data_IF_956527544000
#
_entry.id   IF_956527544000
#
_cell.length_a   1.000
_cell.length_b   1.000
_cell.length_c   1.000
_cell.angle_alpha   90.00
_cell.angle_beta   90.00
_cell.angle_gamma   90.00
#
_symmetry.space_group_name_H-M   'P 1'
#
loop_
_entity.id
_entity.type
_entity.pdbx_description
1 polymer ?
#
# COMPACT_ATOMS: atom_id res chain seq x y z
N UNK A 1 41.00 23.87 27.66
CA UNK A 1 39.93 23.34 28.97
C UNK A 1 38.78 22.20 28.13
N UNK A 2 39.21 21.09 27.92
CA UNK A 2 38.77 20.13 27.25
C UNK A 2 38.16 19.02 28.12
N UNK A 3 37.54 18.46 28.79
CA UNK A 3 36.86 17.43 29.95
C UNK A 3 35.37 17.13 29.71
N UNK A 4 34.76 17.59 28.64
CA UNK A 4 33.31 17.14 28.71
C UNK A 4 33.32 16.01 27.33
N UNK A 5 34.18 16.20 26.53
CA UNK A 5 33.97 14.86 25.01
C UNK A 5 33.96 13.62 25.20
N UNK A 6 34.97 13.14 26.61
CA UNK A 6 34.93 11.97 26.89
C UNK A 6 34.21 10.89 27.08
N UNK A 7 33.45 12.29 28.41
CA UNK A 7 32.42 10.97 29.37
C UNK A 7 31.09 10.81 28.68
N UNK A 8 31.05 11.03 26.85
CA UNK A 8 29.54 10.95 25.93
C UNK A 8 29.78 9.93 25.30
N UNK A 9 31.13 9.86 24.54
CA UNK A 9 31.43 9.19 23.88
C UNK A 9 31.74 7.03 24.24
N UNK A 10 32.26 7.37 25.87
CA UNK A 10 31.99 6.07 26.86
C UNK A 10 30.80 5.73 26.54
N UNK A 11 29.90 5.99 27.07
CA UNK A 11 28.18 5.74 27.25
C UNK A 11 27.53 5.55 26.01
N UNK A 12 28.00 6.20 25.02
CA UNK A 12 27.40 5.26 23.66
C UNK A 12 28.31 4.31 23.20
N UNK A 13 29.47 4.29 23.38
CA UNK A 13 29.74 3.05 22.83
C UNK A 13 29.89 1.69 23.88
N UNK A 14 29.20 2.14 25.03
CA UNK A 14 29.02 0.95 26.26
C UNK A 14 27.47 0.18 26.02
N UNK A 15 26.42 1.38 25.53
CA UNK A 15 25.50 1.41 25.30
C UNK A 15 25.39 0.32 23.39
N UNK A 16 25.74 0.90 22.97
CA UNK A 16 25.96 -0.18 21.37
C UNK A 16 26.57 -1.29 21.40
N UNK A 17 27.36 -1.96 23.02
CA UNK A 17 28.12 -3.09 22.65
C UNK A 17 26.96 -3.93 23.71
N UNK A 18 26.01 -3.45 24.48
CA UNK A 18 25.24 -3.58 25.17
C UNK A 18 23.70 -3.92 24.23
N UNK A 19 23.70 -3.52 23.28
CA UNK A 19 22.54 -3.44 22.08
C UNK A 19 22.87 -4.96 21.19
N UNK A 20 24.18 -4.99 20.33
CA UNK A 20 25.07 -5.97 19.80
C UNK A 20 24.50 -6.99 20.53
N UNK A 21 25.04 -7.49 21.95
CA UNK A 21 25.05 -8.56 22.65
C UNK A 21 23.41 -9.29 23.15
N UNK A 22 22.29 -8.29 23.11
CA UNK A 22 21.06 -8.62 23.00
C UNK A 22 20.42 -9.04 21.84
N UNK A 23 20.86 -8.14 20.33
CA UNK A 23 20.54 -8.38 19.07
C UNK A 23 20.59 -10.33 18.95
N UNK A 24 22.29 -10.30 18.95
CA UNK A 24 23.32 -11.30 18.54
C UNK A 24 22.13 -12.63 19.71
N UNK A 25 21.82 -12.58 20.85
CA UNK A 25 20.81 -13.64 21.20
C UNK A 25 19.79 -13.65 21.11
N UNK A 26 19.09 -12.69 20.56
CA UNK A 26 17.61 -12.61 19.73
C UNK A 26 17.28 -13.25 18.40
N UNK A 27 18.55 -12.79 17.71
CA UNK A 27 19.36 -13.10 16.58
C UNK A 27 19.32 -15.29 16.74
N UNK A 28 19.88 -15.93 17.84
CA UNK A 28 20.11 -17.32 17.55
C UNK A 28 18.66 -17.29 18.46
N UNK A 29 17.95 -16.82 18.97
CA UNK A 29 16.94 -17.62 19.58
C UNK A 29 15.44 -17.69 18.56
N UNK A 30 15.93 -16.64 17.73
CA UNK A 30 14.64 -16.86 16.76
C UNK A 30 14.88 -17.89 15.44
N UNK A 31 16.21 -18.19 15.58
CA UNK A 31 16.58 -19.14 14.47
C UNK A 31 16.34 -20.72 15.35
N UNK A 32 16.04 -20.63 16.52
CA UNK A 32 16.01 -21.83 17.25
C UNK A 32 16.91 -22.54 17.60
N UNK A 33 18.45 -22.12 17.24
CA UNK A 33 19.79 -22.75 17.49
C UNK A 33 20.43 -22.86 18.66
N UNK A 34 20.71 -24.14 19.04
CA UNK A 34 22.06 -23.86 20.23
C UNK A 34 22.98 -23.40 19.81
N UNK A 35 23.82 -22.92 21.15
CA UNK A 35 25.61 -22.16 20.62
C UNK A 35 26.30 -22.88 20.07
N UNK A 36 26.49 -24.08 19.91
CA UNK A 36 27.14 -25.37 19.11
C UNK A 36 26.52 -25.13 17.68
N UNK A 37 25.01 -25.19 17.17
CA UNK A 37 24.97 -25.08 15.94
C UNK A 37 24.86 -23.80 15.63
N UNK A 38 24.95 -22.67 16.20
CA UNK A 38 25.02 -21.07 15.89
C UNK A 38 26.59 -21.09 15.51
N UNK A 39 28.00 -21.31 16.46
CA UNK A 39 28.97 -21.27 16.40
C UNK A 39 29.76 -22.15 14.87
N UNK A 40 28.40 -23.20 14.24
CA UNK A 40 29.08 -23.90 13.04
C UNK A 40 28.72 -23.51 11.68
N UNK A 41 27.00 -22.52 12.03
CA UNK A 41 26.79 -21.52 10.92
C UNK A 41 27.06 -20.39 11.07
N UNK A 42 27.00 -19.82 11.60
CA UNK A 42 27.54 -18.57 11.83
C UNK A 42 28.47 -18.26 12.33
N UNK A 43 29.21 -18.27 13.17
CA UNK A 43 30.68 -18.28 13.50
C UNK A 43 32.01 -19.25 13.39
N UNK A 44 32.26 -19.17 12.07
CA UNK A 44 33.20 -20.12 11.43
C UNK A 44 33.96 -19.65 10.25
N UNK A 45 35.16 -19.59 10.06
CA UNK A 45 35.88 -19.51 9.03
C UNK A 45 35.74 -19.99 7.87
N UNK A 46 36.71 -19.20 6.49
CA UNK A 46 36.31 -20.12 5.36
C UNK A 46 36.76 -21.07 5.25
N UNK A 47 37.62 -21.65 6.39
CA UNK A 47 37.85 -23.71 6.46
C UNK A 47 36.67 -24.43 7.14
N UNK A 48 35.78 -23.90 7.90
CA UNK A 48 34.97 -24.79 8.58
C UNK A 48 35.57 -24.32 9.78
N UNK A 49 36.61 -23.49 10.57
CA UNK A 49 37.02 -23.41 12.06
C UNK A 49 36.58 -22.66 12.39
N UNK A 50 35.98 -23.30 13.83
CA UNK A 50 35.47 -22.15 14.74
C UNK A 50 35.97 -20.90 15.17
N UNK A 51 35.02 -19.93 15.24
CA UNK A 51 35.81 -18.23 15.52
C UNK A 51 35.95 -18.91 16.81
N UNK A 52 35.24 -18.99 17.60
CA UNK A 52 35.15 -19.15 19.63
C UNK A 52 34.54 -20.46 19.63
N UNK A 53 34.42 -20.69 21.11
CA UNK A 53 34.24 -21.91 22.00
C UNK A 53 32.84 -21.62 22.24
N UNK A 54 31.97 -22.90 22.50
CA UNK A 54 30.69 -22.71 23.40
C UNK A 54 30.73 -21.74 25.13
N UNK A 55 31.99 -22.29 25.94
CA UNK A 55 32.03 -21.69 26.61
C UNK A 55 31.99 -19.98 26.70
N UNK A 56 33.10 -19.81 25.54
CA UNK A 56 33.05 -18.44 25.63
C UNK A 56 32.28 -17.41 24.96
N UNK A 57 31.16 -18.09 23.87
CA UNK A 57 29.80 -17.67 23.26
C UNK A 57 28.92 -17.16 24.33
N UNK A 58 28.54 -18.78 25.23
CA UNK A 58 28.12 -18.24 26.64
C UNK A 58 28.63 -17.44 27.62
N UNK A 59 29.16 -17.13 27.60
CA UNK A 59 30.07 -15.56 28.33
C UNK A 59 30.09 -14.49 27.61
N UNK A 60 29.59 -14.16 26.43
CA UNK A 60 29.72 -12.77 25.65
C UNK A 60 28.12 -12.64 25.70
N UNK A 61 26.82 -13.71 25.52
CA UNK A 61 25.90 -13.70 25.70
C UNK A 61 25.36 -13.29 27.06
N UNK A 62 26.15 -13.57 27.94
CA UNK A 62 25.99 -13.41 29.17
C UNK A 62 25.89 -11.72 29.89
N UNK A 63 27.36 -11.41 29.42
CA UNK A 63 28.12 -10.62 29.99
C UNK A 63 28.69 -9.45 29.05
N UNK A 64 28.96 -9.82 27.88
CA UNK A 64 29.15 -8.69 26.64
C UNK A 64 30.57 -9.23 26.48
N UNK A 65 31.56 -8.40 25.83
CA UNK A 65 33.17 -8.38 25.88
C UNK A 65 33.45 -7.22 24.47
N UNK A 66 34.85 -7.27 24.68
CA UNK A 66 35.19 -6.43 23.45
C UNK A 66 35.18 -7.78 21.96
N UNK A 67 35.05 -8.80 22.19
CA UNK A 67 35.31 -9.47 20.71
C UNK A 67 33.64 -9.89 20.23
N UNK A 68 32.45 -9.02 21.25
CA UNK A 68 31.54 -9.20 20.43
C UNK A 68 31.29 -8.56 19.10
N UNK A 69 31.69 -7.24 18.60
CA UNK A 69 31.32 -6.52 17.65
C UNK A 69 32.30 -7.48 16.57
N UNK A 70 33.01 -8.43 16.54
CA UNK A 70 34.34 -8.46 15.73
C UNK A 70 33.41 -9.88 15.77
N UNK A 71 32.37 -10.57 16.14
CA UNK A 71 31.55 -11.82 15.40
C UNK A 71 29.99 -11.09 15.11
N UNK A 72 29.73 -9.79 15.92
CA UNK A 72 28.07 -9.43 15.02
C UNK A 72 28.88 -8.89 13.77
N UNK A 73 30.25 -8.50 13.24
CA UNK A 73 31.00 -7.97 11.79
C UNK A 73 30.55 -9.65 10.83
N UNK A 74 30.89 -10.56 11.63
CA UNK A 74 31.32 -11.45 10.68
C UNK A 74 29.89 -12.69 10.60
N UNK A 75 28.73 -12.23 11.77
CA UNK A 75 27.42 -12.45 11.26
C UNK A 75 26.53 -11.83 10.27
N UNK A 76 27.03 -10.32 10.32
CA UNK A 76 26.61 -9.37 9.37
C UNK A 76 26.84 -9.78 8.00
N UNK A 77 28.22 -9.82 8.08
CA UNK A 77 28.79 -10.22 6.30
C UNK A 77 27.89 -11.62 6.23
N UNK A 78 27.89 -12.83 6.82
CA UNK A 78 27.35 -13.85 6.82
C UNK A 78 25.99 -13.71 5.86
N UNK A 79 25.21 -13.22 6.88
CA UNK A 79 23.84 -12.52 6.46
C UNK A 79 23.89 -11.39 5.47
N UNK A 80 24.40 -11.26 4.75
CA UNK A 80 24.73 -10.04 3.58
C UNK A 80 23.48 -8.83 4.21
N UNK A 81 24.27 -8.29 5.75
CA UNK A 81 23.87 -7.08 6.31
C UNK A 81 24.60 -6.40 6.67
N UNK A 82 23.84 -4.84 6.66
CA UNK A 82 25.11 -3.91 7.74
C UNK A 82 25.37 -4.16 9.04
N UNK A 83 27.02 -4.03 9.56
CA UNK A 83 27.32 -4.53 11.41
C UNK A 83 26.09 -3.40 11.81
N UNK A 84 25.86 -2.50 11.29
CA UNK A 84 25.06 -1.37 12.17
C UNK A 84 23.27 -2.07 12.35
N UNK A 85 23.19 -2.82 11.80
CA UNK A 85 21.98 -3.67 12.41
C UNK A 85 21.95 -4.29 13.75
N UNK A 86 22.81 -4.62 14.01
CA UNK A 86 23.35 -5.46 15.54
C UNK A 86 23.24 -4.03 16.75
N UNK A 87 23.69 -2.91 16.46
CA UNK A 87 23.63 -1.63 17.23
C UNK A 87 22.59 -1.10 17.31
N UNK A 88 21.14 -1.37 16.89
CA UNK A 88 19.95 -1.28 16.84
C UNK A 88 19.43 -1.40 18.28
N UNK A 89 18.47 -0.66 18.53
CA UNK A 89 17.67 -0.91 20.10
C UNK A 89 17.04 -2.31 19.83
N UNK A 90 16.66 -3.39 20.82
CA UNK A 90 16.76 -4.59 20.78
C UNK A 90 15.56 -5.15 20.29
N UNK A 91 14.49 -4.08 21.25
CA UNK A 91 12.91 -4.10 20.45
C UNK A 91 12.54 -3.73 18.84
N UNK A 92 13.57 -2.93 18.33
CA UNK A 92 13.62 -2.43 17.09
C UNK A 92 13.92 -3.86 15.89
N UNK A 93 14.78 -4.49 16.90
CA UNK A 93 15.72 -5.69 16.46
C UNK A 93 14.94 -6.58 16.09
N UNK A 94 14.25 -7.04 17.19
CA UNK A 94 13.82 -8.36 17.41
C UNK A 94 11.99 -8.10 16.17
N UNK A 95 11.75 -7.29 16.19
CA UNK A 95 11.05 -6.69 15.21
C UNK A 95 10.65 -6.50 13.80
N UNK A 96 12.23 -6.91 13.45
CA UNK A 96 12.71 -6.43 11.99
C UNK A 96 13.47 -7.54 11.48
N UNK A 97 13.89 -8.69 12.74
CA UNK A 97 14.58 -9.87 12.49
C UNK A 97 14.46 -10.78 11.66
N UNK A 98 12.98 -11.21 11.10
CA UNK A 98 12.71 -11.99 9.30
C UNK A 98 13.14 -11.16 8.63
N UNK A 99 12.97 -9.64 8.10
CA UNK A 99 13.33 -9.63 7.48
C UNK A 99 14.93 -9.59 7.22
N UNK A 100 15.81 -9.54 7.63
CA UNK A 100 17.05 -9.37 8.11
C UNK A 100 17.40 -11.14 7.26
N UNK A 101 16.68 -11.66 8.21
CA UNK A 101 17.00 -13.36 7.34
C UNK A 101 16.55 -13.10 6.27
N UNK A 102 15.23 -13.00 5.78
CA UNK A 102 15.11 -13.21 4.85
C UNK A 102 15.82 -12.25 3.73
N UNK A 103 17.09 -11.69 3.61
CA UNK A 103 17.22 -11.01 2.62
C UNK A 103 19.07 -11.92 2.85
N UNK A 104 18.88 -12.60 3.77
CA UNK A 104 20.57 -13.77 3.81
C UNK A 104 20.01 -14.84 2.94
N UNK A 105 21.07 -15.84 2.70
CA UNK A 105 21.41 -17.04 2.08
C UNK A 105 20.97 -17.76 3.62
N UNK A 106 19.90 -17.79 3.41
CA UNK A 106 19.10 -18.65 4.56
C UNK A 106 19.65 -20.13 3.68
N UNK A 107 20.59 -20.77 4.21
CA UNK A 107 20.76 -22.23 4.09
C UNK A 107 19.73 -23.39 4.65
N UNK A 108 18.34 -23.48 4.11
CA UNK A 108 17.36 -24.27 5.01
C UNK A 108 18.66 -25.80 5.03
N UNK A 109 18.55 -25.77 6.13
CA UNK A 109 19.58 -26.99 6.50
C UNK A 109 18.71 -28.58 6.83
N UNK A 110 17.48 -28.33 5.63
CA UNK A 110 16.47 -29.51 5.82
C UNK A 110 16.36 -29.35 4.09
N UNK A 111 16.48 -28.78 3.31
CA UNK A 111 16.46 -28.80 1.82
C UNK A 111 17.37 -28.70 0.89
N UNK A 112 18.43 -27.89 1.15
CA UNK A 112 20.05 -28.33 0.22
C UNK A 112 19.58 -26.56 -0.55
N UNK A 113 18.43 -25.90 -0.90
CA UNK A 113 18.16 -25.44 -1.93
C UNK A 113 18.66 -23.81 -2.03
N UNK A 114 19.69 -23.25 -2.23
CA UNK A 114 20.18 -21.87 -2.38
C UNK A 114 19.51 -20.97 -2.99
N UNK A 115 18.78 -20.27 -2.05
CA UNK A 115 17.83 -19.09 -3.06
C UNK A 115 18.93 -18.22 -3.58
N UNK A 116 18.91 -18.19 -4.88
CA UNK A 116 20.13 -17.13 -5.30
C UNK A 116 19.71 -16.08 -5.01
N UNK A 117 21.08 -14.91 -5.31
CA UNK A 117 21.09 -13.37 -4.72
C UNK A 117 20.61 -12.72 -6.01
N UNK A 118 19.54 -12.00 -5.91
CA UNK A 118 19.30 -10.79 -6.93
C UNK A 118 19.79 -10.63 -7.84
N UNK A 119 20.01 -10.47 -9.32
CA UNK A 119 20.96 -9.89 -10.25
C UNK A 119 20.80 -8.49 -10.25
N UNK A 120 22.55 -7.87 -10.36
CA UNK A 120 22.52 -6.60 -9.74
C UNK A 120 22.15 -5.46 -10.66
N UNK A 121 21.16 -5.71 -12.09
CA UNK A 121 21.07 -5.10 -12.73
C UNK A 121 19.67 -4.42 -13.32
N UNK A 122 18.81 -4.97 -12.17
CA UNK A 122 17.02 -4.19 -12.60
C UNK A 122 17.31 -3.15 -11.61
N UNK A 123 16.24 -2.15 -11.86
CA UNK A 123 15.81 -0.94 -11.36
C UNK A 123 15.89 -0.96 -10.09
N UNK A 124 16.85 -0.53 -9.16
CA UNK A 124 16.83 -0.69 -7.85
C UNK A 124 16.16 -0.19 -7.02
N UNK A 125 15.31 1.07 -7.26
CA UNK A 125 14.10 1.72 -6.89
C UNK A 125 12.92 0.77 -6.56
N UNK A 126 12.51 0.76 -8.19
CA UNK A 126 11.46 -0.66 -8.42
C UNK A 126 11.71 -1.78 -7.83
N UNK A 127 12.46 -2.61 -7.63
CA UNK A 127 12.59 -3.55 -6.26
C UNK A 127 12.46 -3.28 -5.00
N UNK A 128 12.53 -2.06 -4.28
CA UNK A 128 13.04 -1.29 -2.96
C UNK A 128 11.50 -1.15 -2.68
N UNK A 129 10.34 -0.62 -3.87
CA UNK A 129 9.25 -0.27 -3.80
C UNK A 129 8.42 -1.72 -3.71
N UNK A 130 8.35 -2.37 -4.22
CA UNK A 130 8.00 -3.46 -4.09
C UNK A 130 8.07 -4.21 -2.54
N UNK A 131 9.47 -4.51 -2.29
CA UNK A 131 9.42 -5.22 -0.73
C UNK A 131 8.92 -3.90 0.50
N UNK A 132 9.22 -2.73 0.26
CA UNK A 132 8.47 -1.82 1.18
C UNK A 132 7.13 -2.24 1.01
N UNK A 133 6.37 -2.22 0.09
CA UNK A 133 4.84 -2.77 -0.52
C UNK A 133 4.57 -3.86 0.38
N UNK A 134 5.35 -4.46 0.40
CA UNK A 134 4.77 -6.21 1.01
C UNK A 134 4.80 -5.88 2.34
N UNK A 135 6.07 -5.52 2.92
CA UNK A 135 6.52 -5.12 4.36
C UNK A 135 5.29 -3.92 5.19
N UNK A 136 4.58 -3.20 4.20
CA UNK A 136 3.62 -2.23 4.54
C UNK A 136 2.65 -3.44 4.84
N UNK A 137 1.95 -4.15 3.91
CA UNK A 137 0.90 -5.07 3.69
C UNK A 137 0.83 -5.93 4.67
N UNK A 138 1.93 -6.35 4.90
CA UNK A 138 2.00 -7.66 5.90
C UNK A 138 1.94 -7.35 7.38
N UNK A 139 2.17 -5.79 7.43
CA UNK A 139 2.70 -5.17 8.61
C UNK A 139 0.63 -4.88 9.18
N UNK A 140 -0.04 -4.34 8.32
CA UNK A 140 -1.25 -3.92 8.03
C UNK A 140 -2.01 -5.29 8.08
N UNK A 141 -1.56 -6.28 7.94
CA UNK A 141 -2.15 -7.56 7.74
C UNK A 141 -2.23 -8.33 9.08
N UNK A 142 -0.86 -8.04 9.83
CA UNK A 142 -0.99 -8.56 11.46
C UNK A 142 -1.68 -7.48 12.40
N UNK A 143 -1.87 -6.18 12.11
CA UNK A 143 -2.07 -5.32 13.00
C UNK A 143 -1.12 -5.03 13.61
N UNK A 144 0.08 -4.60 13.32
CA UNK A 144 1.02 -3.87 13.61
C UNK A 144 1.08 -2.60 13.56
N UNK A 145 0.74 -2.17 12.16
CA UNK A 145 0.37 -0.93 11.31
C UNK A 145 -1.20 -0.72 10.76
N UNK A 146 -1.50 0.59 11.20
CA UNK A 146 -2.75 0.82 10.84
C UNK A 146 -3.09 2.21 10.04
N UNK A 147 -3.75 2.29 9.27
CA UNK A 147 -3.97 3.83 8.15
C UNK A 147 -3.91 5.29 9.36
N UNK A 148 -3.14 5.58 8.91
CA UNK A 148 -2.38 7.12 9.89
C UNK A 148 -1.55 6.81 10.26
N UNK A 149 -1.03 5.62 10.95
CA UNK A 149 -0.14 5.22 11.77
C UNK A 149 1.53 5.84 10.71
N UNK A 150 2.14 6.43 11.55
CA UNK A 150 4.08 6.77 11.19
C UNK A 150 4.68 6.07 11.36
N UNK A 151 5.48 5.51 10.02
CA UNK A 151 6.41 4.60 9.38
C UNK A 151 7.68 4.86 10.18
N UNK A 152 8.50 4.04 10.20
CA UNK A 152 10.00 4.09 10.46
C UNK A 152 10.91 5.36 9.99
N UNK A 153 11.53 6.01 10.67
CA UNK A 153 12.59 6.84 10.03
C UNK A 153 13.22 6.45 8.35
N UNK A 154 13.54 7.47 7.76
CA UNK A 154 13.66 6.81 6.47
C UNK A 154 15.64 5.87 6.84
N UNK A 155 16.07 6.63 8.49
CA UNK A 155 17.13 5.73 8.79
C UNK A 155 16.90 4.85 9.61
N UNK A 156 15.82 4.40 10.19
CA UNK A 156 15.31 3.08 10.61
C UNK A 156 15.35 2.24 9.21
N UNK A 157 14.38 2.93 8.13
CA UNK A 157 13.97 2.48 6.80
C UNK A 157 15.51 1.69 6.16
N UNK A 158 16.72 2.27 5.65
CA UNK A 158 17.36 2.54 5.22
C UNK A 158 18.51 1.37 6.01
N UNK A 159 18.48 0.69 7.18
CA UNK A 159 19.51 -0.64 7.91
C UNK A 159 17.92 -1.47 7.81
N UNK A 160 16.94 -1.22 8.06
CA UNK A 160 16.04 -2.46 7.89
C UNK A 160 16.08 -3.53 6.73
N UNK A 161 16.58 -2.40 5.58
CA UNK A 161 16.25 -2.69 4.02
C UNK A 161 17.78 -3.06 3.50
N UNK A 162 18.66 -2.69 4.36
CA UNK A 162 20.19 -2.40 4.06
C UNK A 162 20.51 -2.07 2.64
N UNK A 163 19.83 -1.24 2.59
CA UNK A 163 20.13 0.61 1.29
C UNK A 163 20.40 1.55 1.51
N UNK A 164 20.76 2.25 1.33
CA UNK A 164 21.37 4.01 0.81
C UNK A 164 19.50 4.49 1.22
N UNK A 165 19.86 5.25 2.03
CA UNK A 165 18.71 6.22 2.23
C UNK A 165 18.27 7.27 1.63
N UNK A 166 18.96 7.78 0.39
CA UNK A 166 18.39 8.00 -1.28
C UNK A 166 17.55 7.03 -1.94
N UNK A 167 17.65 6.30 -1.69
CA UNK A 167 17.35 4.95 -2.35
C UNK A 167 16.25 4.70 -1.30
N UNK A 168 15.94 4.54 -0.40
CA UNK A 168 14.34 4.88 0.51
C UNK A 168 13.90 6.02 0.52
N UNK A 169 14.35 7.22 0.10
CA UNK A 169 13.75 8.10 -0.21
C UNK A 169 12.97 8.22 -1.74
N UNK A 170 13.73 7.65 -2.40
CA UNK A 170 13.35 7.57 -3.89
C UNK A 170 11.70 6.74 -3.81
N UNK A 171 12.37 5.54 -2.92
CA UNK A 171 11.11 4.31 -3.02
C UNK A 171 9.91 5.26 -2.24
N UNK A 172 9.75 5.73 -1.36
CA UNK A 172 9.09 6.08 -0.55
C UNK A 172 8.04 7.27 -1.59
N UNK A 173 9.28 8.56 -2.20
CA UNK A 173 8.18 9.27 -3.04
C UNK A 173 7.42 8.48 -3.87
N UNK A 174 7.59 7.34 -4.92
CA UNK A 174 7.21 6.39 -5.27
C UNK A 174 5.51 5.94 -4.92
N UNK A 175 5.56 5.57 -3.50
CA UNK A 175 4.98 4.90 -3.34
C UNK A 175 3.73 5.94 -2.02
N UNK A 176 4.56 7.22 -2.29
CA UNK A 176 3.52 8.30 -1.94
C UNK A 176 2.98 8.93 -3.07
N UNK A 177 3.65 9.01 -4.27
CA UNK A 177 2.75 8.68 -5.55
C UNK A 177 1.90 8.17 -6.21
N UNK A 178 2.08 7.01 -5.43
CA UNK A 178 1.04 5.52 -5.42
C UNK A 178 -0.31 5.92 -4.57
N UNK A 179 -0.15 6.92 -3.85
CA UNK A 179 -1.14 7.02 -2.57
C UNK A 179 -0.87 5.73 -1.19
N UNK A 180 0.27 5.25 -1.50
CA UNK A 180 0.13 4.19 -0.54
C UNK A 180 0.53 4.78 1.26
N UNK A 181 1.73 6.08 0.74
CA UNK A 181 1.90 6.82 2.01
C UNK A 181 1.80 8.13 1.60
N UNK A 182 1.81 8.83 3.15
CA UNK A 182 1.70 10.65 2.95
C UNK A 182 3.13 11.00 3.72
N UNK A 183 4.53 11.45 2.89
CA UNK A 183 5.50 12.22 3.56
C UNK A 183 4.67 14.19 3.93
N UNK A 184 5.26 14.22 5.39
CA UNK A 184 4.75 15.18 5.80
C UNK A 184 5.96 15.86 6.25
N UNK A 185 6.46 17.10 5.55
CA UNK A 185 7.56 17.74 5.30
C UNK A 185 7.93 17.56 7.12
N UNK A 186 8.97 17.57 8.13
CA UNK A 186 9.49 18.01 9.18
C UNK A 186 8.62 17.04 10.22
N UNK A 187 7.45 16.33 9.76
CA UNK A 187 6.57 15.16 10.60
C UNK A 187 6.89 13.69 10.60
N UNK A 188 7.34 13.33 9.28
CA UNK A 188 7.16 12.15 8.82
C UNK A 188 6.88 11.41 7.67
N UNK A 189 6.80 10.25 7.73
CA UNK A 189 6.25 9.42 6.66
C UNK A 189 4.95 8.77 7.59
N UNK A 190 3.95 8.72 6.66
CA UNK A 190 2.40 7.92 7.40
C UNK A 190 1.98 7.35 6.33
N UNK A 191 1.26 6.03 6.86
CA UNK A 191 0.08 5.29 6.08
C UNK A 191 -1.07 6.44 5.61
N UNK A 192 -1.35 6.11 4.30
CA UNK A 192 -2.41 7.00 3.77
C UNK A 192 -3.56 6.58 4.72
N UNK A 193 -4.64 7.48 5.51
CA UNK A 193 -6.08 7.31 5.79
C UNK A 193 -6.82 6.91 4.77
N UNK A 194 -6.83 7.24 3.51
CA UNK A 194 -7.81 7.53 2.18
C UNK A 194 -7.07 6.53 1.13
N UNK A 195 -7.79 5.35 0.61
CA UNK A 195 -7.32 4.74 -0.26
C UNK A 195 -8.04 5.18 -1.78
N UNK A 196 -8.46 6.29 -1.52
CA UNK A 196 -9.14 6.76 -2.37
C UNK A 196 -8.42 7.21 -3.68
N UNK A 197 -7.04 7.55 -3.67
CA UNK A 197 -6.33 7.98 -5.05
C UNK A 197 -5.45 6.71 -5.44
N UNK A 198 -5.44 5.65 -4.62
CA UNK A 198 -4.33 4.53 -5.32
C UNK A 198 -4.40 3.87 -6.31
N UNK A 199 -5.37 4.15 -6.72
CA UNK A 199 -6.56 3.10 -8.16
C UNK A 199 -6.45 4.25 -9.34
N UNK A 200 -6.21 5.28 -8.94
CA UNK A 200 -6.74 6.59 -9.95
C UNK A 200 -5.27 6.81 -11.10
N UNK A 201 -4.42 6.83 -10.78
CA UNK A 201 -3.09 7.15 -11.27
C UNK A 201 -2.96 5.46 -12.60
N UNK A 202 -2.96 4.21 -11.79
CA UNK A 202 -2.47 3.09 -12.46
C UNK A 202 -4.23 2.96 -14.00
N UNK A 203 -5.15 3.43 -13.29
CA UNK A 203 -5.67 2.78 -13.93
C UNK A 203 -6.63 3.78 -15.28
N UNK A 204 -6.18 5.05 -15.06
CA UNK A 204 -6.00 5.98 -15.86
C UNK A 204 -5.08 5.83 -17.05
N UNK A 205 -3.51 5.66 -16.60
CA UNK A 205 -2.63 5.15 -17.52
C UNK A 205 -3.02 3.73 -18.49
N UNK A 206 -3.38 2.71 -17.93
CA UNK A 206 -3.71 2.01 -18.70
C UNK A 206 -5.02 2.03 -19.53
N UNK A 207 -5.64 3.00 -19.18
CA UNK A 207 -6.44 3.81 -20.26
C UNK A 207 -5.94 4.11 -21.61
N UNK A 208 -5.02 5.02 -21.02
CA UNK A 208 -4.59 5.99 -21.94
C UNK A 208 -3.24 5.35 -22.59
N UNK A 209 -2.09 4.25 -22.18
CA UNK A 209 -1.82 3.52 -23.40
C UNK A 209 -2.41 2.45 -23.42
N UNK A 210 -3.31 2.11 -23.39
CA UNK A 210 -3.76 0.89 -24.13
C UNK A 210 -4.88 1.82 -25.52
N UNK A 211 -5.27 0.63 -26.78
CA UNK A 211 -5.75 0.75 -27.39
C UNK A 211 -7.43 1.72 -26.72
N UNK A 212 -7.16 3.08 -27.54
CA UNK A 212 -8.32 3.83 -26.17
C UNK A 212 -9.90 3.42 -27.07
N UNK A 213 -10.64 2.36 -26.10
CA UNK A 213 -11.44 1.58 -26.27
C UNK A 213 -12.56 2.30 -25.17
N UNK A 214 -13.39 3.11 -25.34
CA UNK A 214 -14.21 3.62 -24.64
C UNK A 214 -15.32 2.75 -24.11
N UNK A 215 -15.53 1.60 -24.68
CA UNK A 215 -16.20 -0.21 -24.74
C UNK A 215 -15.33 -0.50 -23.07
N UNK A 216 -14.21 -0.44 -22.88
CA UNK A 216 -13.47 -1.09 -21.84
C UNK A 216 -14.14 -0.53 -20.79
N UNK A 217 -14.09 0.97 -20.74
CA UNK A 217 -14.55 1.54 -19.77
C UNK A 217 -16.19 1.65 -19.15
N UNK A 218 -16.75 1.34 -20.21
CA UNK A 218 -18.67 1.51 -20.28
C UNK A 218 -18.68 -0.30 -19.82
N UNK A 219 -17.48 -1.44 -20.17
CA UNK A 219 -17.78 -2.68 -19.53
C UNK A 219 -17.64 -2.87 -18.05
N UNK A 220 -16.30 -1.84 -17.55
CA UNK A 220 -15.86 -1.65 -16.13
C UNK A 220 -16.96 -1.36 -15.44
N UNK A 221 -17.54 -0.05 -15.85
CA UNK A 221 -18.75 0.56 -15.10
C UNK A 221 -19.64 -0.60 -14.84
N UNK A 222 -20.30 -0.94 -16.40
CA UNK A 222 -21.51 -1.91 -16.05
C UNK A 222 -21.11 -2.61 -14.99
N UNK A 223 -20.27 -3.53 -14.78
CA UNK A 223 -19.87 -4.09 -13.53
C UNK A 223 -19.84 -4.01 -12.15
N UNK A 224 -19.24 -2.59 -11.95
CA UNK A 224 -19.69 -1.58 -10.90
C UNK A 224 -20.61 -0.72 -9.91
N UNK A 225 -21.41 -0.41 -11.29
CA UNK A 225 -22.48 0.58 -10.95
C UNK A 225 -23.72 -0.56 -11.14
N UNK A 226 -24.00 -1.33 -11.83
CA UNK A 226 -25.13 -1.87 -11.64
C UNK A 226 -24.98 -3.05 -9.98
N UNK A 227 -23.56 -3.44 -9.33
CA UNK A 227 -23.66 -3.87 -8.43
C UNK A 227 -24.07 -2.40 -7.25
N UNK A 228 -23.53 -1.70 -7.34
CA UNK A 228 -23.76 -0.64 -6.58
C UNK A 228 -25.28 -0.25 -6.32
N UNK A 229 -25.75 -0.04 -7.48
CA UNK A 229 -27.18 0.12 -7.39
C UNK A 229 -27.88 -1.00 -6.66
N UNK A 230 -27.52 -2.23 -6.97
CA UNK A 230 -28.19 -3.43 -5.56
C UNK A 230 -27.87 -2.99 -4.27
N UNK A 231 -26.67 -2.92 -4.00
CA UNK A 231 -26.08 -3.11 -2.90
C UNK A 231 -26.70 -1.77 -2.30
N UNK A 232 -26.96 -0.63 -2.64
CA UNK A 232 -27.17 0.52 -2.49
C UNK A 232 -28.79 0.46 -1.98
N UNK A 233 -30.07 -0.07 -2.63
CA UNK A 233 -30.95 -0.89 -2.00
C UNK A 233 -30.97 -1.54 -1.30
N UNK A 234 -29.80 -2.24 -0.44
CA UNK A 234 -30.08 -3.12 0.35
C UNK A 234 -29.56 -2.62 1.81
N UNK A 235 -28.41 -1.42 1.66
CA UNK A 235 -27.28 -1.49 2.58
C UNK A 235 -27.13 0.26 3.08
N UNK A 236 -27.96 0.91 1.96
CA UNK A 236 -27.64 2.76 2.36
C UNK A 236 -28.29 2.70 4.10
N UNK A 237 -27.10 3.59 4.26
CA UNK A 237 -27.53 4.79 5.92
C UNK A 237 -29.12 5.28 5.50
N UNK A 238 -29.13 6.21 6.45
CA UNK A 238 -30.13 7.69 6.29
C UNK A 238 -29.34 8.67 5.51
N UNK A 239 -27.95 9.14 6.11
CA UNK A 239 -27.23 9.37 5.82
C UNK A 239 -26.74 9.54 4.23
N UNK A 240 -26.70 8.29 3.54
CA UNK A 240 -26.48 7.98 2.47
C UNK A 240 -27.53 8.29 1.35
N UNK A 241 -28.68 7.99 1.98
CA UNK A 241 -30.51 8.54 1.12
C UNK A 241 -30.27 9.86 1.05
N UNK A 242 -29.91 10.74 2.53
CA UNK A 242 -30.02 12.07 2.29
C UNK A 242 -29.03 12.54 1.55
N UNK A 243 -28.01 12.23 0.99
CA UNK A 243 -26.81 12.78 0.36
C UNK A 243 -27.67 12.75 -1.26
N UNK A 244 -27.53 11.27 -1.35
CA UNK A 244 -28.47 10.47 -2.86
C UNK A 244 -29.55 11.67 -3.03
N UNK A 245 -30.34 11.83 -2.22
CA UNK A 245 -31.47 12.52 -2.59
C UNK A 245 -31.17 14.37 -2.83
N UNK A 246 -30.07 14.68 -1.90
CA UNK A 246 -29.67 15.82 -2.45
C UNK A 246 -28.78 16.01 -3.97
N UNK A 247 -28.11 14.99 -4.11
CA UNK A 247 -27.61 15.07 -5.34
C UNK A 247 -28.79 15.15 -6.82
N UNK A 248 -29.91 14.19 -6.37
CA UNK A 248 -30.58 13.91 -7.08
C UNK A 248 -31.57 15.51 -7.34
N UNK A 249 -32.25 15.64 -6.08
CA UNK A 249 -32.90 17.44 -6.43
C UNK A 249 -32.10 18.22 -6.97
N UNK A 250 -30.41 18.53 -6.93
CA UNK A 250 -29.62 19.30 -7.70
C UNK A 250 -29.93 19.11 -9.25
N UNK A 251 -30.32 17.69 -9.60
CA UNK A 251 -29.51 17.15 -10.71
C UNK A 251 -31.19 17.73 -11.50
N UNK A 252 -32.28 17.58 -10.71
CA UNK A 252 -33.94 17.93 -11.36
C UNK A 252 -34.01 19.39 -11.14
N UNK A 253 -33.17 19.92 -10.99
CA UNK A 253 -33.22 21.34 -10.75
C UNK A 253 -32.20 22.30 -12.04
N UNK A 254 -31.28 21.17 -12.56
CA UNK A 254 -30.84 21.57 -13.64
C UNK A 254 -31.66 20.84 -14.83
N UNK A 255 -32.23 19.78 -14.39
CA UNK A 255 -32.94 19.18 -15.84
C UNK A 255 -34.67 20.26 -16.15
N UNK A 256 -35.01 20.80 -14.78
CA UNK A 256 -35.82 21.62 -15.28
C UNK A 256 -35.51 23.27 -15.68
N UNK A 257 -34.30 23.24 -15.75
CA UNK A 257 -34.07 24.89 -16.31
C UNK A 257 -33.07 24.62 -17.18
N UNK A 258 -32.93 23.45 -17.91
CA UNK A 258 -32.72 22.98 -19.45
C UNK A 258 -31.06 23.24 -19.05
N UNK A 259 -30.18 23.44 -18.42
CA UNK A 259 -28.89 23.59 -17.82
C UNK A 259 -28.26 21.92 -18.13
N UNK A 260 -27.97 21.78 -19.43
CA UNK A 260 -27.30 20.69 -19.81
C UNK A 260 -25.60 19.98 -18.75
N UNK A 261 -24.59 21.03 -18.86
CA UNK A 261 -23.89 21.10 -18.45
C UNK A 261 -23.89 20.71 -17.21
N UNK A 262 -24.71 21.79 -16.01
CA UNK A 262 -24.74 20.95 -14.56
C UNK A 262 -25.28 19.58 -14.44
N UNK A 263 -26.56 19.70 -15.60
CA UNK A 263 -26.87 18.53 -15.45
C UNK A 263 -25.99 16.95 -15.55
N UNK A 264 -24.88 17.31 -15.92
CA UNK A 264 -24.20 16.33 -16.86
C UNK A 264 -23.07 16.69 -15.78
N UNK A 265 -22.48 17.46 -15.23
CA UNK A 265 -21.63 17.10 -13.90
C UNK A 265 -22.57 16.87 -12.99
N UNK A 266 -23.54 16.73 -12.37
CA UNK A 266 -24.74 16.03 -11.77
C UNK A 266 -24.71 14.71 -11.44
N UNK A 267 -24.79 14.44 -13.16
CA UNK A 267 -25.26 12.77 -13.48
C UNK A 267 -24.13 12.26 -12.87
N UNK A 268 -22.74 12.45 -13.53
CA UNK A 268 -21.55 11.60 -12.64
C UNK A 268 -21.61 11.42 -11.18
N UNK A 269 -22.21 13.07 -10.23
CA UNK A 269 -22.08 12.75 -8.69
C UNK A 269 -23.34 12.33 -8.51
N UNK A 270 -24.37 11.73 -9.21
CA UNK A 270 -25.47 11.10 -8.71
C UNK A 270 -24.99 9.50 -8.55
N UNK A 271 -24.20 9.09 -9.82
CA UNK A 271 -23.65 7.90 -9.70
C UNK A 271 -22.79 7.20 -8.87
N UNK A 272 -21.75 8.10 -8.50
CA UNK A 272 -20.76 8.19 -6.95
C UNK A 272 -21.54 8.17 -6.08
N UNK A 273 -22.30 9.11 -5.60
CA UNK A 273 -23.63 8.79 -4.74
C UNK A 273 -24.68 7.41 -4.28
N UNK A 274 -24.38 6.96 -5.58
CA UNK A 274 -25.46 5.59 -5.46
C UNK A 274 -23.92 4.40 -5.03
N UNK A 275 -22.55 5.01 -5.74
CA UNK A 275 -21.70 3.89 -4.96
C UNK A 275 -20.88 4.11 -3.55
N UNK A 276 -21.08 5.35 -2.73
CA UNK A 276 -21.24 5.30 -1.71
C UNK A 276 -22.38 4.85 -1.00
N UNK A 277 -23.41 4.78 -1.48
CA UNK A 277 -24.88 4.40 -0.66
C UNK A 277 -24.74 2.44 -0.66
N UNK A 278 -23.74 1.72 -1.61
CA UNK A 278 -23.38 0.39 -1.63
C UNK A 278 -22.57 0.31 0.07
N UNK A 279 -21.59 0.90 0.50
CA UNK A 279 -21.07 0.50 1.87
C UNK A 279 -19.86 -0.09 1.31
N UNK A 280 -19.42 0.03 0.27
CA UNK A 280 -18.42 -0.82 -0.24
C UNK A 280 -17.07 0.19 -1.08
N UNK A 281 -16.18 1.18 0.14
CA UNK A 281 -15.48 1.64 -0.53
C UNK A 281 -14.45 1.76 -1.59
N UNK A 282 -14.16 0.43 -1.78
CA UNK A 282 -13.47 -0.27 -3.10
C UNK A 282 -13.85 0.09 -4.21
N UNK A 283 -15.59 -0.28 -4.63
CA UNK A 283 -16.53 0.08 -5.55
C UNK A 283 -16.58 1.77 -5.87
N UNK A 284 -16.65 2.71 -4.41
CA UNK A 284 -16.66 3.69 -4.45
C UNK A 284 -15.52 4.30 -5.21
N UNK A 285 -14.22 4.33 -4.66
CA UNK A 285 -12.83 4.45 -4.99
C UNK A 285 -12.70 4.16 -6.88
N UNK A 286 -12.78 3.00 -7.32
CA UNK A 286 -12.48 2.44 -8.33
C UNK A 286 -13.85 3.61 -9.60
N UNK A 287 -15.18 3.76 -8.91
CA UNK A 287 -15.74 4.31 -10.04
C UNK A 287 -15.35 5.47 -9.78
N UNK A 288 -15.16 6.31 -8.66
CA UNK A 288 -14.34 7.83 -8.65
C UNK A 288 -12.79 7.83 -9.72
N UNK A 289 -12.59 6.86 -9.72
CA UNK A 289 -11.33 6.95 -10.55
C UNK A 289 -11.83 6.32 -12.17
N UNK A 290 -12.95 6.11 -12.62
CA UNK A 290 -13.64 5.71 -13.83
C UNK A 290 -13.98 6.79 -13.79
N UNK A 291 -14.75 7.93 -13.59
CA UNK A 291 -15.57 9.44 -13.33
C UNK A 291 -14.51 10.02 -14.11
N UNK A 292 -13.45 10.67 -13.87
CA UNK A 292 -12.41 11.11 -14.73
C UNK A 292 -12.11 10.94 -15.92
N UNK A 293 -12.07 9.76 -16.14
CA UNK A 293 -11.74 9.02 -17.55
C UNK A 293 -13.23 9.39 -18.24
N UNK A 294 -14.43 8.97 -17.86
CA UNK A 294 -15.76 9.47 -18.48
C UNK A 294 -15.83 10.69 -18.59
N UNK A 295 -15.42 11.82 -17.48
CA UNK A 295 -15.66 13.42 -17.48
C UNK A 295 -14.44 14.00 -18.77
N UNK A 296 -13.93 13.57 -19.29
CA UNK A 296 -12.43 13.43 -20.01
C UNK A 296 -13.44 13.11 -21.34
N UNK A 297 -14.03 12.05 -21.70
CA UNK A 297 -14.74 11.64 -22.72
C UNK A 297 -15.85 12.71 -23.15
N UNK A 298 -16.53 13.04 -22.48
CA UNK A 298 -18.02 13.87 -22.42
C UNK A 298 -18.16 14.83 -22.61
N UNK A 299 -16.36 15.75 -22.38
CA UNK A 299 -16.27 17.07 -22.83
C UNK A 299 -16.37 16.53 -24.17
N UNK A 300 -16.13 15.63 -24.80
CA UNK A 300 -16.26 15.44 -26.69
C UNK A 300 -17.46 15.78 -27.35
N UNK A 301 -18.89 15.86 -26.36
CA UNK A 301 -20.13 16.76 -26.58
C UNK A 301 -20.96 15.50 -27.20
N UNK A 302 -21.04 14.77 -26.59
CA UNK A 302 -21.83 13.05 -26.88
C UNK A 302 -23.25 13.22 -26.55
N UNK A 303 -23.74 14.04 -25.06
CA UNK A 303 -25.15 14.18 -24.86
C UNK A 303 -25.53 15.33 -25.57
N UNK A 304 -27.13 15.58 -26.16
CA UNK A 304 -27.99 16.48 -26.89
C UNK A 304 -28.37 17.07 -25.72
N UNK A 305 -29.48 17.73 -25.95
CA UNK A 305 -31.13 17.92 -25.11
C UNK A 305 -31.72 17.07 -25.42
N UNK A 306 -32.20 16.86 -26.85
CA UNK A 306 -33.05 15.79 -27.14
C UNK A 306 -33.00 14.43 -26.26
N UNK A 307 -31.68 14.22 -25.61
CA UNK A 307 -31.58 13.01 -24.85
C UNK A 307 -32.01 13.17 -23.09
N UNK A 308 -31.97 14.47 -22.85
CA UNK A 308 -31.99 14.98 -21.74
C UNK A 308 -33.21 14.55 -20.69
N UNK A 309 -34.22 14.07 -21.83
CA UNK A 309 -36.01 13.91 -20.99
C UNK A 309 -35.13 12.30 -20.76
N UNK A 310 -35.02 11.70 -21.47
CA UNK A 310 -34.92 10.15 -21.41
C UNK A 310 -34.16 9.83 -20.33
N UNK A 311 -32.96 10.55 -20.40
CA UNK A 311 -31.39 10.53 -19.50
C UNK A 311 -32.45 10.63 -17.40
N UNK A 312 -33.04 12.02 -17.77
CA UNK A 312 -33.49 12.18 -15.78
C UNK A 312 -34.37 10.82 -15.95
N UNK A 313 -35.64 10.34 -16.40
CA UNK A 313 -36.54 9.61 -16.37
C UNK A 313 -35.61 8.05 -16.02
N UNK A 314 -34.53 7.98 -16.45
CA UNK A 314 -34.19 6.72 -15.90
C UNK A 314 -33.14 6.69 -14.74
N UNK A 315 -32.52 8.01 -14.50
CA UNK A 315 -31.99 8.38 -12.95
C UNK A 315 -33.22 8.42 -11.76
N UNK A 316 -34.53 8.83 -12.30
CA UNK A 316 -35.53 9.06 -11.40
C UNK A 316 -35.94 7.29 -11.07
N UNK A 317 -36.25 6.35 -11.98
CA UNK A 317 -36.73 4.93 -11.29
C UNK A 317 -35.24 3.84 -11.05
N UNK A 318 -34.10 4.47 -11.02
CA UNK A 318 -33.28 4.05 -10.26
C UNK A 318 -33.12 4.49 -8.90
N UNK A 319 -33.30 5.81 -8.84
CA UNK A 319 -33.47 6.69 -7.76
C UNK A 319 -34.44 5.97 -6.55
N UNK A 320 -35.73 6.00 -7.25
CA UNK A 320 -36.89 5.22 -6.63
C UNK A 320 -37.10 3.96 -6.23
N UNK A 321 -36.18 2.69 -7.25
CA UNK A 321 -35.94 1.52 -6.99
C UNK A 321 -34.95 1.38 -5.33
N UNK A 322 -33.80 2.46 -5.52
CA UNK A 322 -33.22 2.60 -3.97
C UNK A 322 -33.70 3.04 -3.09
N UNK A 323 -34.84 3.70 -2.93
CA UNK A 323 -35.35 4.40 -1.94
C UNK A 323 -36.69 3.09 -1.07
N UNK A 324 -37.28 2.61 -2.48
CA UNK A 324 -37.95 1.69 -2.17
C UNK A 324 -37.14 0.52 -1.81
N UNK A 325 -35.66 0.17 -1.40
CA UNK A 325 -34.91 -0.85 -1.09
C UNK A 325 -35.16 -2.16 -2.09
N UNK A 326 -35.36 -1.92 -3.42
CA UNK A 326 -35.89 -2.74 -4.46
C UNK A 326 -34.58 -3.58 -4.71
N UNK A 327 -33.55 -3.76 -4.68
CA UNK A 327 -32.41 -4.07 -5.01
C UNK A 327 -32.07 -5.14 -6.42
N UNK A 328 -33.47 -5.78 -6.71
CA UNK A 328 -32.79 -6.19 -8.01
C UNK A 328 -33.87 -5.65 -9.16
N UNK A 329 -34.37 -4.53 -8.94
CA UNK A 329 -35.18 -3.48 -9.95
C UNK A 329 -34.11 -2.12 -10.07
N UNK A 330 -33.19 -2.07 -9.22
CA UNK A 330 -31.96 -0.94 -8.72
C UNK A 330 -30.87 -1.57 -9.51
N UNK A 331 -30.95 -2.71 -9.87
CA UNK A 331 -29.68 -3.77 -10.79
C UNK A 331 -30.07 -3.05 -12.52
N UNK A 332 -31.13 -3.93 -12.11
CA UNK A 332 -32.03 -4.01 -13.73
C UNK A 332 -32.22 -2.58 -14.23
N UNK A 333 -32.64 -1.84 -14.05
CA UNK A 333 -32.75 0.30 -14.07
C UNK A 333 -31.52 0.46 -14.71
N UNK A 334 -30.28 -0.12 -13.97
CA UNK A 334 -29.29 0.53 -14.06
C UNK A 334 -28.39 0.07 -15.05
N UNK A 335 -28.02 -1.22 -15.33
CA UNK A 335 -27.90 -2.19 -16.50
C UNK A 335 -28.62 -1.69 -17.68
N UNK A 336 -30.34 -1.13 -17.59
CA UNK A 336 -30.52 -0.69 -18.56
C UNK A 336 -30.20 0.72 -19.65
N UNK A 337 -29.67 1.81 -17.92
CA UNK A 337 -29.73 2.90 -18.32
C UNK A 337 -27.98 3.34 -18.99
N UNK A 338 -27.01 1.90 -18.54
CA UNK A 338 -25.26 1.96 -18.92
C UNK A 338 -25.73 1.62 -20.12
N UNK A 339 -26.48 0.34 -20.79
CA UNK A 339 -26.76 0.14 -21.99
C UNK A 339 -27.64 0.97 -22.95
N UNK A 340 -28.08 1.69 -22.65
CA UNK A 340 -28.66 2.98 -23.49
C UNK A 340 -27.51 4.10 -23.79
N UNK A 341 -26.82 4.69 -22.37
CA UNK A 341 -25.84 5.41 -22.05
C UNK A 341 -24.80 4.65 -23.19
N UNK A 342 -24.52 3.02 -23.69
CA UNK A 342 -23.55 3.36 -24.35
C UNK A 342 -23.61 3.42 -25.61
N UNK A 343 -25.24 3.36 -26.24
CA UNK A 343 -25.84 3.70 -28.06
C UNK A 343 -25.52 4.87 -28.21
N UNK A 344 -26.28 5.73 -26.70
CA UNK A 344 -25.56 7.11 -27.13
C UNK A 344 -24.55 7.81 -27.72
N UNK A 345 -23.15 6.98 -27.06
CA UNK A 345 -22.26 7.08 -27.62
C UNK A 345 -21.99 6.73 -29.11
N UNK A 346 -22.02 5.60 -29.11
CA UNK A 346 -21.64 4.76 -30.29
C UNK A 346 -21.89 5.43 -31.52
N UNK A 347 -23.85 5.84 -31.45
CA UNK A 347 -23.92 6.67 -32.69
C UNK A 347 -23.29 7.92 -33.39
N UNK A 348 -22.53 8.37 -32.50
CA UNK A 348 -21.55 9.55 -32.63
C UNK A 348 -20.25 9.11 -33.14
N UNK A 349 -20.04 8.00 -33.10
CA UNK A 349 -18.35 7.61 -33.72
C UNK A 349 -18.26 6.61 -35.58
N UNK A 350 -19.93 6.40 -35.73
CA UNK A 350 -19.84 5.61 -36.94
C UNK A 350 -20.46 6.71 -38.06
#
# INVERSE_FOLDING_TARGET
MNIKDSSSQSLVEDLSSEHIKENMLILRRRLKLSQGEFISLYLCDENGKALISVPKLSNLERQGGKDIEQLAEHIAKQLSVDTDVFKMDPDDFAMNIDLFLGNSKVIDAKNGTAIQPLPSRYNYVEELVHVISEYLTDSILAGDLRPGDKLPSDRTLSVMFNVGRTSIREALKVLSVLGLIDIRPGQGTFICLESSNFFSMPLSWSFFMGEHNVDYIIDVRNVLEVESAKQAANKATQSNIDKLTQVYGQMSESYLHKNLQSFLDLDLDFHLAIAECSQNPIISNLLLTSRKLVRYISKTGLVSLEHLNQIYEEHTRIYEAILNHDAESAARLMLRHLDASKQRYQIKHS
#
